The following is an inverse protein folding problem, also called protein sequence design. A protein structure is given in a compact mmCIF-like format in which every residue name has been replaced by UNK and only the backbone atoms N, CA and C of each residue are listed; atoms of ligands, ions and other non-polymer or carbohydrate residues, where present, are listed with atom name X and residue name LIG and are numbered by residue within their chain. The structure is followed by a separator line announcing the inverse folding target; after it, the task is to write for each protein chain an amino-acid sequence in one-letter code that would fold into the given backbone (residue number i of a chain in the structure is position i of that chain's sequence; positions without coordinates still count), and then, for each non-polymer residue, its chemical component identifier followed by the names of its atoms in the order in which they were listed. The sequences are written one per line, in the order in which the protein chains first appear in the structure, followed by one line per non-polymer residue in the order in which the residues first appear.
data_IF_945548560801
#
_entry.id   IF_945548560801
#
_cell.length_a   1.000
_cell.length_b   1.000
_cell.length_c   1.000
_cell.angle_alpha   90.00
_cell.angle_beta   90.00
_cell.angle_gamma   90.00
#
_symmetry.space_group_name_H-M   'P 1'
#
loop_
_entity.id
_entity.type
_entity.pdbx_description
1 polymer ?
#
# COMPACT_ATOMS: atom_id res chain seq x y z
N UNK A 1 -5.57 9.35 34.32
CA UNK A 1 -7.26 8.87 33.58
C UNK A 1 -6.98 7.89 32.07
N UNK A 2 -7.01 6.42 32.14
CA UNK A 2 -7.30 6.06 31.11
C UNK A 2 -8.04 6.49 30.08
N UNK A 3 -7.40 6.47 28.70
CA UNK A 3 -8.46 6.90 27.34
C UNK A 3 -9.51 5.89 27.14
N UNK A 4 -9.16 4.74 27.42
CA UNK A 4 -10.35 3.30 27.23
C UNK A 4 -9.89 2.66 28.30
N UNK A 5 -11.25 1.74 28.41
CA UNK A 5 -11.23 0.91 29.57
C UNK A 5 -10.29 -0.51 28.68
N UNK A 6 -9.93 -1.34 29.46
CA UNK A 6 -9.22 -2.66 29.06
C UNK A 6 -10.54 -3.59 28.27
N UNK A 7 -11.82 -3.89 28.38
CA UNK A 7 -12.58 -4.55 28.17
C UNK A 7 -12.90 -4.17 26.48
N UNK A 8 -12.75 -2.68 25.91
CA UNK A 8 -13.04 -1.81 25.24
C UNK A 8 -11.69 -2.01 24.13
N UNK A 9 -10.35 -1.98 24.68
CA UNK A 9 -9.55 -1.91 24.07
C UNK A 9 -9.29 -3.29 23.26
N UNK A 10 -9.58 -4.56 24.24
CA UNK A 10 -9.68 -5.75 23.76
C UNK A 10 -10.64 -5.74 22.55
N UNK A 11 -12.17 -5.32 22.83
CA UNK A 11 -12.85 -5.38 21.60
C UNK A 11 -12.12 -5.23 20.23
N UNK A 12 -11.60 -3.67 20.54
CA UNK A 12 -10.93 -3.01 18.87
C UNK A 12 -10.06 -4.08 18.43
N UNK A 13 -8.80 -4.77 19.32
CA UNK A 13 -7.73 -5.76 19.24
C UNK A 13 -8.28 -6.56 18.34
N UNK A 14 -9.47 -7.54 18.76
CA UNK A 14 -10.21 -8.17 18.26
C UNK A 14 -10.83 -7.83 16.62
N UNK A 15 -11.63 -7.00 16.84
CA UNK A 15 -11.81 -6.22 15.44
C UNK A 15 -11.04 -6.10 14.70
N UNK A 16 -9.91 -5.53 14.90
CA UNK A 16 -9.36 -4.80 14.06
C UNK A 16 -7.97 -6.63 13.61
N UNK A 17 -7.97 -7.25 14.38
CA UNK A 17 -7.37 -8.36 13.96
C UNK A 17 -8.16 -9.37 13.23
N UNK A 18 -9.56 -9.78 13.20
CA UNK A 18 -10.13 -10.23 12.25
C UNK A 18 -10.71 -9.45 11.39
N UNK A 19 -10.90 -8.44 11.01
CA UNK A 19 -11.19 -7.49 9.56
C UNK A 19 -11.16 -7.91 8.68
N UNK A 20 -11.47 -8.28 7.84
CA UNK A 20 -11.50 -9.38 6.43
C UNK A 20 -10.41 -8.30 5.50
N UNK A 21 -10.02 -8.43 4.94
CA UNK A 21 -9.52 -7.57 3.37
C UNK A 21 -10.46 -7.50 2.11
N UNK A 22 -10.93 -6.79 1.65
CA UNK A 22 -10.71 -6.84 0.43
C UNK A 22 -10.50 -7.84 -0.77
N UNK A 23 -10.72 -8.75 -1.49
CA UNK A 23 -10.87 -9.24 -2.61
C UNK A 23 -9.92 -8.57 -3.50
N UNK A 24 -9.02 -9.40 -4.56
CA UNK A 24 -8.50 -9.01 -5.40
C UNK A 24 -10.06 -9.08 -6.50
N UNK A 25 -9.90 -7.29 -7.54
CA UNK A 25 -11.10 -7.63 -8.65
C UNK A 25 -10.56 -7.40 -10.19
N UNK A 26 -11.25 -8.11 -10.67
CA UNK A 26 -11.32 -8.16 -11.96
C UNK A 26 -9.84 -8.97 -12.48
N UNK A 27 -9.15 -9.64 -11.48
CA UNK A 27 -8.01 -10.25 -12.27
C UNK A 27 -7.72 -11.27 -13.32
N UNK A 28 -9.25 -11.41 -14.20
CA UNK A 28 -9.57 -12.10 -15.34
C UNK A 28 -9.21 -11.04 -16.18
N UNK A 29 -8.78 -9.65 -16.33
CA UNK A 29 -8.84 -8.76 -17.51
C UNK A 29 -7.57 -8.99 -17.72
N UNK A 30 -7.38 -9.07 -18.89
CA UNK A 30 -6.24 -8.96 -19.89
C UNK A 30 -5.78 -7.82 -19.08
N UNK A 31 -6.14 -6.19 -19.20
CA UNK A 31 -5.24 -5.07 -18.70
C UNK A 31 -4.99 -5.06 -17.36
N UNK A 32 -5.73 -5.58 -16.19
CA UNK A 32 -4.99 -5.69 -15.44
C UNK A 32 -4.11 -6.59 -14.90
N UNK A 33 -3.98 -7.71 -15.57
CA UNK A 33 -2.65 -9.09 -15.38
C UNK A 33 -1.94 -8.55 -16.37
N UNK A 34 -1.90 -7.55 -17.78
CA UNK A 34 -0.71 -6.52 -18.33
C UNK A 34 -0.01 -5.70 -16.83
N UNK A 35 -1.22 -4.59 -16.41
CA UNK A 35 -0.36 -3.44 -14.84
C UNK A 35 0.04 -4.74 -13.80
N UNK A 36 -0.34 -5.95 -13.27
CA UNK A 36 0.34 -6.28 -12.42
C UNK A 36 2.02 -6.60 -12.97
N UNK A 37 1.94 -7.30 -14.61
CA UNK A 37 3.77 -7.30 -14.53
C UNK A 37 3.97 -6.14 -15.03
N UNK A 38 3.78 -4.91 -15.18
CA UNK A 38 4.15 -3.69 -15.18
C UNK A 38 4.46 -3.16 -14.31
N UNK A 39 3.81 -3.67 -12.90
CA UNK A 39 3.99 -3.40 -11.29
C UNK A 39 5.10 -4.41 -10.88
N UNK A 40 5.62 -5.21 -11.07
CA UNK A 40 6.50 -5.86 -11.29
C UNK A 40 8.24 -5.33 -11.82
N UNK A 41 8.04 -5.41 -13.42
CA UNK A 41 8.99 -4.61 -14.26
C UNK A 41 9.87 -3.23 -13.90
N UNK A 42 8.50 -2.54 -13.39
CA UNK A 42 8.99 -1.18 -12.93
C UNK A 42 9.65 -0.90 -11.36
N UNK A 43 9.99 -2.23 -11.04
CA UNK A 43 10.64 -2.27 -9.10
C UNK A 43 9.32 -1.86 -8.48
N UNK A 44 7.99 -1.71 -8.60
CA UNK A 44 7.47 -1.19 -7.24
C UNK A 44 7.51 -2.23 -6.38
N UNK A 45 7.21 -3.58 -7.09
CA UNK A 45 7.32 -4.76 -6.07
C UNK A 45 8.43 -5.30 -5.03
N UNK A 46 9.21 -4.43 -5.31
CA UNK A 46 10.79 -4.21 -4.12
C UNK A 46 10.35 -3.92 -2.41
N UNK A 47 9.17 -2.85 -2.43
CA UNK A 47 9.04 -2.56 -1.23
C UNK A 47 7.60 -2.38 -1.55
N UNK A 48 6.64 -2.37 -2.15
CA UNK A 48 5.51 -3.04 -2.20
C UNK A 48 5.47 -4.97 -2.81
N UNK A 49 6.29 -5.61 -1.42
CA UNK A 49 5.88 -7.39 -1.69
C UNK A 49 4.57 -7.38 -1.54
N UNK A 50 4.22 -8.68 -2.70
CA UNK A 50 3.46 -9.06 -3.40
C UNK A 50 2.54 -9.41 -2.09
N UNK A 51 2.78 -10.56 -1.28
CA UNK A 51 2.65 -11.82 -0.47
C UNK A 51 3.07 -11.79 1.05
N UNK A 52 2.78 -12.12 1.72
CA UNK A 52 3.28 -12.90 3.17
C UNK A 52 2.68 -13.52 3.52
N UNK A 53 2.56 -14.69 4.38
CA UNK A 53 2.42 -15.63 5.21
C UNK A 53 2.14 -14.89 6.61
N UNK A 54 1.04 -15.17 7.12
CA UNK A 54 1.01 -15.27 8.71
C UNK A 54 1.52 -15.66 9.54
N UNK A 55 1.73 -15.51 10.65
CA UNK A 55 2.24 -16.71 11.79
C UNK A 55 1.31 -18.20 12.12
N UNK A 56 1.59 -19.55 12.10
CA UNK A 56 1.30 -20.23 12.55
C UNK A 56 0.92 -20.02 13.93
N UNK A 57 1.33 -19.40 14.95
CA UNK A 57 1.19 -19.22 16.27
C UNK A 57 0.36 -17.65 16.60
N UNK A 58 -0.17 -17.40 15.33
CA UNK A 58 -1.06 -16.24 15.67
C UNK A 58 -2.27 -16.52 17.13
N UNK A 59 -2.57 -15.25 17.87
CA UNK A 59 -2.84 -15.30 18.23
C UNK A 59 -4.72 -15.89 18.32
N UNK A 60 -5.28 -15.70 16.84
CA UNK A 60 -6.77 -15.94 16.32
C UNK A 60 -6.58 -17.31 15.43
N UNK A 61 -7.19 -18.47 15.63
CA UNK A 61 -6.80 -19.63 14.43
C UNK A 61 -6.96 -18.82 13.80
N UNK A 62 -8.28 -18.05 13.38
CA UNK A 62 -8.86 -17.93 11.65
C UNK A 62 -7.54 -16.94 11.19
N UNK A 63 -6.83 -16.47 11.50
CA UNK A 63 -6.00 -16.03 11.04
C UNK A 63 -4.41 -16.81 10.70
N UNK A 64 -4.17 -17.95 11.02
CA UNK A 64 -2.79 -18.48 11.19
C UNK A 64 -2.88 -18.95 9.83
N UNK A 65 -1.20 -19.17 9.30
CA UNK A 65 -0.89 -19.65 8.57
C UNK A 65 -1.38 -19.31 7.01
N UNK A 66 -2.13 -18.42 7.00
CA UNK A 66 -2.99 -17.39 5.35
C UNK A 66 -1.82 -17.12 4.71
N UNK A 67 -1.67 -17.22 3.57
CA UNK A 67 -1.23 -16.29 2.64
C UNK A 67 -2.54 -15.32 2.72
N UNK A 68 -1.60 -14.04 2.31
CA UNK A 68 -1.94 -12.78 2.46
C UNK A 68 -1.34 -11.81 1.59
N UNK A 69 -2.19 -10.84 0.49
CA UNK A 69 -1.69 -9.82 -0.49
C UNK A 69 -1.44 -8.62 -0.14
N UNK A 70 -0.71 -7.88 0.51
CA UNK A 70 -0.92 -6.75 1.72
C UNK A 70 0.06 -6.02 0.24
N UNK A 71 0.66 -5.88 -0.74
CA UNK A 71 1.49 -5.47 -0.87
C UNK A 71 2.49 -4.49 -0.31
N UNK A 72 3.31 -4.99 0.67
CA UNK A 72 4.01 -3.82 1.33
C UNK A 72 5.09 -5.16 2.06
N UNK A 73 6.41 -4.47 2.32
CA UNK A 73 7.48 -5.01 2.66
C UNK A 73 6.88 -4.76 4.60
N UNK A 74 6.39 -3.40 4.96
CA UNK A 74 5.99 -2.72 6.20
C UNK A 74 7.62 -2.58 6.89
N UNK A 75 8.34 -2.08 5.88
CA UNK A 75 10.03 -1.58 6.15
C UNK A 75 9.66 0.05 6.08
N UNK A 76 10.47 0.97 6.11
CA UNK A 76 10.84 2.20 6.28
C UNK A 76 11.86 2.62 4.93
N UNK A 77 11.83 3.27 4.52
CA UNK A 77 12.35 3.92 3.28
C UNK A 77 12.48 5.16 3.18
N UNK A 78 13.86 5.67 2.84
CA UNK A 78 13.45 7.11 2.23
C UNK A 78 13.03 7.68 0.97
N UNK A 79 11.79 8.41 1.27
CA UNK A 79 11.38 9.04 0.05
C UNK A 79 12.01 10.00 -0.39
N UNK A 80 13.06 10.69 -0.10
CA UNK A 80 13.40 12.15 -0.35
C UNK A 80 12.72 13.26 0.22
N UNK A 81 13.79 14.41 -0.16
CA UNK A 81 13.23 15.44 0.40
C UNK A 81 11.68 16.31 -0.31
N UNK A 82 11.70 16.29 -0.55
CA UNK A 82 9.54 15.89 -1.56
C UNK A 82 8.71 15.71 -0.83
N UNK A 83 8.72 14.18 -0.02
CA UNK A 83 7.95 13.96 1.35
C UNK A 83 8.14 13.77 1.84
N UNK A 84 9.46 14.52 2.67
CA UNK A 84 9.96 14.77 3.78
C UNK A 84 8.64 15.80 4.56
N UNK A 85 8.52 15.64 5.89
CA UNK A 85 8.06 16.75 6.66
C UNK A 85 8.79 17.01 7.72
N UNK A 86 10.05 16.46 7.55
CA UNK A 86 11.53 16.75 8.64
C UNK A 86 10.98 16.93 10.42
N UNK A 87 9.97 15.89 10.73
CA UNK A 87 9.55 15.25 11.70
C UNK A 87 9.74 13.96 11.96
N UNK A 88 11.15 13.78 12.90
CA UNK A 88 11.99 12.35 12.82
C UNK A 88 10.90 11.77 14.15
N UNK A 89 10.86 10.21 14.30
CA UNK A 89 9.50 9.78 14.90
C UNK A 89 10.96 8.55 15.58
N UNK A 90 11.05 8.31 16.79
CA UNK A 90 11.96 7.59 17.17
C UNK A 90 13.30 7.82 16.24
N UNK A 91 13.82 6.62 15.88
CA UNK A 91 15.29 6.32 14.86
C UNK A 91 15.05 7.00 13.79
N UNK A 92 13.81 6.93 12.85
CA UNK A 92 13.15 7.29 12.08
C UNK A 92 13.24 9.04 11.53
N UNK A 93 14.25 9.05 10.58
CA UNK A 93 14.12 10.71 10.01
C UNK A 93 12.61 11.18 9.69
N UNK A 94 12.93 12.24 9.08
CA UNK A 94 11.63 13.02 8.95
C UNK A 94 11.32 12.76 7.45
N UNK A 95 12.41 12.19 6.14
CA UNK A 95 12.36 11.50 5.08
C UNK A 95 12.02 9.84 4.77
N UNK A 96 12.02 9.28 6.07
CA UNK A 96 11.80 8.03 6.13
C UNK A 96 10.16 7.76 6.30
N UNK A 97 9.45 7.06 5.61
CA UNK A 97 8.32 6.27 5.42
C UNK A 97 8.39 5.06 5.18
N UNK A 98 7.45 4.22 6.19
CA UNK A 98 6.58 3.03 5.96
C UNK A 98 5.96 2.95 5.02
N UNK A 99 6.04 1.64 3.80
CA UNK A 99 5.34 1.24 2.74
C UNK A 99 4.09 0.97 3.38
N UNK A 100 2.76 1.52 2.97
CA UNK A 100 1.47 1.55 3.55
C UNK A 100 1.48 -0.02 2.95
N UNK A 101 -0.02 -0.62 3.17
CA UNK A 101 -0.34 -2.16 2.43
C UNK A 101 -1.41 -1.08 1.38
N UNK A 102 -1.54 -2.15 0.24
CA UNK A 102 -2.23 -1.84 -1.10
C UNK A 102 -3.45 -2.09 -0.81
N UNK A 103 -3.54 -3.22 -0.05
CA UNK A 103 -4.79 -3.97 -0.25
C UNK A 103 -5.96 -3.09 -0.07
N UNK A 104 -6.97 -3.22 -0.83
CA UNK A 104 -8.51 -1.92 -0.82
C UNK A 104 -7.99 -0.78 -1.45
N UNK A 105 -6.58 -0.51 -1.97
CA UNK A 105 -6.47 1.03 -2.48
C UNK A 105 -7.33 1.47 -3.49
N UNK A 106 -7.85 0.54 -4.50
CA UNK A 106 -8.96 0.58 -5.51
C UNK A 106 -10.40 1.09 -4.85
N UNK A 107 -10.78 0.92 -3.68
CA UNK A 107 -11.70 0.74 -3.05
C UNK A 107 -11.45 2.36 -1.91
N UNK A 108 -10.50 3.37 -2.08
CA UNK A 108 -10.13 4.28 -1.63
C UNK A 108 -11.36 5.65 -1.42
N UNK A 109 -11.91 5.52 -3.10
CA UNK A 109 -12.75 6.44 -4.10
C UNK A 109 -14.00 5.93 -3.35
N UNK A 110 -14.51 4.47 -3.34
CA UNK A 110 -15.87 4.30 -2.53
C UNK A 110 -16.28 4.67 -1.02
N UNK A 111 -14.94 4.63 -0.41
CA UNK A 111 -15.15 4.51 1.30
C UNK A 111 -15.23 6.03 1.63
N UNK A 112 -13.84 6.60 1.37
CA UNK A 112 -13.93 8.22 1.46
C UNK A 112 -14.53 9.16 1.02
N UNK A 113 -15.16 9.00 -0.58
CA UNK A 113 -15.67 10.05 -1.57
C UNK A 113 -14.62 10.70 -2.10
N UNK A 114 -13.36 10.34 -1.94
CA UNK A 114 -11.86 10.73 -2.36
C UNK A 114 -11.15 9.63 -2.74
N UNK A 115 -10.27 10.40 -3.77
CA UNK A 115 -9.14 9.56 -4.27
C UNK A 115 -7.69 10.00 -3.90
N UNK A 116 -8.00 10.77 -2.32
CA UNK A 116 -6.54 11.41 -2.32
C UNK A 116 -5.53 10.55 -1.88
N UNK A 117 -4.40 10.82 -1.62
CA UNK A 117 -3.32 9.29 -1.21
C UNK A 117 -2.17 9.93 -0.99
N UNK A 118 -0.94 9.45 -0.40
CA UNK A 118 0.61 9.72 0.13
C UNK A 118 -0.13 9.93 2.01
N UNK A 119 0.76 10.06 2.43
CA UNK A 119 0.70 10.13 3.87
C UNK A 119 -0.03 11.64 4.31
N UNK A 120 -0.04 12.52 3.69
CA UNK A 120 -0.92 14.19 3.76
C UNK A 120 -1.81 14.13 2.80
N UNK A 121 -2.49 13.37 2.09
CA UNK A 121 -3.34 13.55 1.09
C UNK A 121 -3.22 14.30 -0.31
N UNK A 122 -1.72 14.85 -0.40
CA UNK A 122 -1.42 15.41 -1.56
C UNK A 122 -1.42 15.16 -3.26
N UNK A 123 -1.35 13.78 -3.45
CA UNK A 123 -1.74 12.81 -4.51
C UNK A 123 -3.21 13.11 -4.87
N UNK A 124 -3.92 13.46 -6.00
CA UNK A 124 -5.32 13.32 -6.50
C UNK A 124 -5.80 11.99 -6.81
N UNK A 125 -4.93 10.95 -7.05
CA UNK A 125 -4.94 9.83 -7.64
C UNK A 125 -3.96 8.92 -7.95
N UNK A 126 -3.74 7.82 -8.66
CA UNK A 126 -2.55 7.02 -8.49
C UNK A 126 -1.38 7.09 -9.50
N UNK A 127 -1.45 8.06 -10.48
CA UNK A 127 -0.74 8.32 -11.40
C UNK A 127 0.31 9.41 -10.23
N UNK A 128 -0.33 10.31 -9.90
CA UNK A 128 -0.01 11.57 -9.40
C UNK A 128 0.73 11.15 -8.01
N UNK A 129 0.17 9.84 -7.43
CA UNK A 129 1.16 9.08 -5.93
C UNK A 129 2.19 8.84 -6.69
N UNK A 130 2.37 7.72 -7.76
CA UNK A 130 3.47 7.46 -8.36
C UNK A 130 4.48 8.11 -8.62
N UNK A 131 4.32 9.36 -9.46
CA UNK A 131 5.18 10.36 -9.53
C UNK A 131 5.86 11.10 -8.29
N UNK A 132 5.03 10.99 -7.02
CA UNK A 132 5.81 11.45 -5.90
C UNK A 132 6.73 10.65 -5.34
N UNK A 133 6.83 9.19 -5.78
CA UNK A 133 7.71 8.61 -5.12
C UNK A 133 9.33 8.99 -5.32
N UNK A 134 10.21 9.64 -4.70
CA UNK A 134 11.44 9.91 -4.74
C UNK A 134 12.35 9.03 -4.13
N UNK A 135 13.82 9.76 -3.73
CA UNK A 135 14.41 8.60 -2.99
C UNK A 135 15.00 7.10 -3.39
N UNK A 136 14.89 6.33 -2.60
CA UNK A 136 14.85 5.18 -3.15
C UNK A 136 14.23 4.60 -4.14
N UNK A 137 13.10 5.33 -4.16
CA UNK A 137 11.89 4.76 -4.67
C UNK A 137 11.93 5.34 -6.21
N UNK A 138 12.82 6.07 -6.57
CA UNK A 138 13.13 6.75 -7.93
C UNK A 138 13.36 6.19 -9.34
N UNK A 139 13.83 5.18 -9.18
CA UNK A 139 13.96 4.40 -10.50
C UNK A 139 12.87 3.72 -10.78
N UNK A 140 11.80 3.54 -9.48
CA UNK A 140 10.62 2.92 -10.02
C UNK A 140 9.25 4.42 -10.78
N UNK A 141 9.69 5.61 -9.98
CA UNK A 141 8.78 6.67 -10.75
C UNK A 141 9.25 6.70 -11.99
N UNK A 142 10.63 6.60 -12.40
CA UNK A 142 10.98 6.99 -13.73
C UNK A 142 11.01 6.15 -14.83
N UNK A 143 10.81 4.85 -14.21
CA UNK A 143 9.83 3.28 -15.01
C UNK A 143 8.64 3.88 -15.76
N UNK A 144 7.96 4.41 -14.64
CA UNK A 144 6.47 5.01 -14.95
C UNK A 144 6.50 6.02 -15.47
N UNK A 145 7.16 6.83 -15.80
CA UNK A 145 7.66 7.67 -16.41
C UNK A 145 8.01 7.50 -18.10
N UNK A 146 8.68 6.52 -17.97
CA UNK A 146 9.31 6.29 -19.54
C UNK A 146 7.62 5.17 -20.12
N UNK A 147 6.91 4.91 -19.61
CA UNK A 147 5.96 4.23 -19.58
C UNK A 147 5.03 5.09 -21.03
N UNK A 148 4.23 4.00 -22.09
CA UNK A 148 3.59 4.21 -22.88
C UNK A 148 2.05 4.42 -21.96
N UNK A 149 0.96 5.82 -22.82
CA UNK A 149 -0.25 5.78 -22.11
C UNK A 149 -0.74 4.33 -21.68
N UNK A 150 -0.85 3.45 -22.84
CA UNK A 150 -1.17 2.52 -22.72
C UNK A 150 -0.76 1.22 -21.39
N UNK A 151 0.52 1.48 -21.30
CA UNK A 151 1.20 0.64 -19.97
C UNK A 151 0.64 1.69 -18.41
N UNK A 152 0.70 2.73 -18.96
CA UNK A 152 0.21 3.30 -17.27
C UNK A 152 -1.02 3.43 -17.06
N UNK A 153 -2.13 3.03 -18.09
CA UNK A 153 -3.78 2.66 -18.10
C UNK A 153 -3.52 1.18 -17.68
N UNK A 154 -3.11 0.53 -17.79
CA UNK A 154 -2.43 -0.73 -17.54
C UNK A 154 -2.11 -0.81 -16.17
N UNK A 155 -0.93 -0.56 -15.49
CA UNK A 155 -0.67 -0.32 -14.16
C UNK A 155 -2.01 0.21 -13.51
N UNK A 156 -2.63 1.34 -13.12
CA UNK A 156 -3.43 1.72 -12.89
C UNK A 156 -4.76 0.88 -12.73
N UNK A 157 -5.25 0.26 -13.88
CA UNK A 157 -6.05 -1.01 -13.16
C UNK A 157 -5.56 -2.08 -12.58
N UNK A 158 -4.29 -2.13 -12.68
CA UNK A 158 -4.01 -3.43 -11.49
C UNK A 158 -4.37 -2.82 -9.94
N UNK A 159 -3.56 -1.50 -9.98
CA UNK A 159 -3.79 -0.72 -8.77
C UNK A 159 -5.48 -0.47 -8.03
N UNK A 160 -6.20 -0.58 -8.92
CA UNK A 160 -7.78 -0.29 -8.79
C UNK A 160 -8.42 -1.22 -8.65
N UNK A 161 -7.83 -2.62 -9.01
CA UNK A 161 -8.13 -4.23 -8.77
C UNK A 161 -7.71 -4.59 -7.52
N UNK A 162 -6.44 -3.89 -6.51
CA UNK A 162 -6.00 -4.63 -5.48
C UNK A 162 -7.11 -3.62 -4.24
#
# INVERSE_FOLDING_TARGET
ALEIEDGNFERVVIYSSLLAVPALRNIENPQVRAGKQLFHDAGCAGCHTPSHRTSADAEFEEVRDQKIFPYTDLLLHDMGEELADGRPVFDASGSEWRTPPLWGLGLVDAVNDHTRLMHDGRARGFAEAILWHGGEARESRESFRAMSAREREALIAFLESI
#
